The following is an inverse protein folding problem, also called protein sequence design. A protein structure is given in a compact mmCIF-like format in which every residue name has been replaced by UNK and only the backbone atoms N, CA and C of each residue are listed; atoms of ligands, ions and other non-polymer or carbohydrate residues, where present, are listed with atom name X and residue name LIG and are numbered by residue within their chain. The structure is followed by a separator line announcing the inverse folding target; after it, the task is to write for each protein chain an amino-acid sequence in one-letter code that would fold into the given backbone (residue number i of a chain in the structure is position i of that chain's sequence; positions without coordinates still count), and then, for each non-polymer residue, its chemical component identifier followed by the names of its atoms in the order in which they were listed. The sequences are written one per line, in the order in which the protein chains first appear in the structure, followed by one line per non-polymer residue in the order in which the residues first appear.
data_IF_017886966447
#
_entry.id   IF_017886966447
#
_cell.length_a   1.000
_cell.length_b   1.000
_cell.length_c   1.000
_cell.angle_alpha   90.00
_cell.angle_beta   90.00
_cell.angle_gamma   90.00
#
_symmetry.space_group_name_H-M   'P 1'
#
loop_
_entity.id
_entity.type
_entity.pdbx_description
1 polymer ?
#
# COMPACT_ATOMS: atom_id res chain seq x y z
N UNK A 1 18.75 -14.57 7.67
CA UNK A 1 17.77 -13.71 8.17
C UNK A 1 17.54 -12.83 6.92
N UNK A 2 16.91 -13.74 5.87
CA UNK A 2 16.60 -12.48 4.82
C UNK A 2 15.71 -12.62 3.90
N UNK A 3 14.56 -12.99 3.79
CA UNK A 3 13.72 -13.83 2.80
C UNK A 3 12.12 -13.12 3.21
N UNK A 4 11.59 -13.58 4.45
CA UNK A 4 10.28 -12.86 4.97
C UNK A 4 10.17 -11.36 4.96
N UNK A 5 11.42 -10.64 5.66
CA UNK A 5 11.07 -9.19 5.94
C UNK A 5 10.90 -8.44 3.87
N UNK A 6 12.25 -9.20 3.00
CA UNK A 6 11.77 -8.77 1.79
C UNK A 6 10.78 -9.12 1.17
N UNK A 7 10.06 -9.75 1.29
CA UNK A 7 8.32 -10.59 0.64
C UNK A 7 7.35 -9.55 1.31
N UNK A 8 7.61 -9.35 2.60
CA UNK A 8 6.44 -8.41 3.09
C UNK A 8 6.74 -6.83 2.92
N UNK A 9 7.76 -6.71 2.47
CA UNK A 9 8.22 -5.00 1.96
C UNK A 9 7.22 -4.99 0.58
N UNK A 10 7.83 -5.80 -0.63
CA UNK A 10 7.47 -6.39 -1.72
C UNK A 10 5.78 -6.26 -1.47
N UNK A 11 5.22 -6.92 -0.40
CA UNK A 11 3.68 -7.15 -0.65
C UNK A 11 3.08 -5.86 -0.01
N UNK A 12 3.91 -5.18 0.83
CA UNK A 12 3.31 -3.50 0.97
C UNK A 12 3.46 -2.83 0.06
N UNK A 13 4.49 -2.57 -0.85
CA UNK A 13 4.87 -2.04 -1.85
C UNK A 13 3.75 -2.05 -2.96
N UNK A 14 3.87 -3.25 -3.30
CA UNK A 14 2.64 -3.53 -4.37
C UNK A 14 0.94 -3.13 -4.06
N UNK A 15 0.49 -3.45 -2.84
CA UNK A 15 -0.64 -2.72 -2.32
C UNK A 15 -0.68 -1.22 -2.22
N UNK A 16 0.38 -0.65 -1.59
CA UNK A 16 0.29 1.00 -1.71
C UNK A 16 0.34 1.23 -3.51
N UNK A 17 0.96 0.66 -4.00
CA UNK A 17 1.02 0.88 -5.90
C UNK A 17 -0.82 1.16 -6.40
N UNK A 18 -1.30 -0.45 -6.28
CA UNK A 18 -2.85 -0.67 -6.25
C UNK A 18 -3.01 0.49 -5.56
N UNK A 19 -3.68 1.15 -4.10
CA UNK A 19 -4.31 1.96 -3.88
C UNK A 19 -4.12 3.59 -4.19
N UNK A 20 -2.62 4.05 -4.72
CA UNK A 20 -2.43 5.12 -5.29
C UNK A 20 -3.12 4.86 -6.46
N UNK A 21 -3.34 4.08 -7.28
CA UNK A 21 -4.06 4.25 -8.88
C UNK A 21 -5.32 4.24 -8.51
N UNK A 22 -6.20 3.81 -7.45
CA UNK A 22 -7.41 3.65 -7.63
C UNK A 22 -7.97 5.73 -7.49
N UNK A 23 -8.37 5.93 -8.09
CA UNK A 23 -9.45 7.62 -7.93
C UNK A 23 -10.01 8.06 -6.23
N UNK A 24 -10.35 6.97 -6.25
CA UNK A 24 -11.22 7.21 -5.27
C UNK A 24 -10.90 6.04 -3.87
N UNK A 25 -10.20 6.46 -3.22
CA UNK A 25 -10.16 5.67 -1.93
C UNK A 25 -11.28 4.64 -1.15
N UNK A 26 -11.04 3.48 -1.36
CA UNK A 26 -12.31 2.92 -0.40
C UNK A 26 -12.21 3.02 1.19
N UNK A 27 -13.49 3.28 1.06
CA UNK A 27 -13.75 3.74 2.65
C UNK A 27 -13.54 2.71 3.72
N UNK A 28 -13.05 1.78 3.45
CA UNK A 28 -12.22 0.54 4.55
C UNK A 28 -10.62 0.28 3.85
N UNK A 29 -9.85 0.94 3.06
CA UNK A 29 -8.60 0.46 2.89
C UNK A 29 -7.99 -0.07 3.25
N UNK A 30 -7.56 0.46 4.93
CA UNK A 30 -7.10 -1.03 5.63
C UNK A 30 -7.48 -2.55 5.35
N UNK A 31 -8.93 -2.80 5.53
CA UNK A 31 -9.96 -3.82 5.72
C UNK A 31 -9.51 -4.74 4.18
N UNK A 32 -9.78 -3.94 2.87
CA UNK A 32 -9.50 -4.01 1.53
C UNK A 32 -7.96 -4.44 1.43
N UNK A 33 -6.99 -4.09 1.71
CA UNK A 33 -5.29 -4.35 1.49
C UNK A 33 -5.21 -5.68 2.44
N UNK A 34 -5.36 -5.93 4.03
CA UNK A 34 -5.48 -7.46 4.69
C UNK A 34 -6.04 -8.21 4.24
N UNK A 35 -7.49 -7.98 3.34
CA UNK A 35 -8.21 -8.91 2.34
C UNK A 35 -7.84 -9.71 1.47
N UNK A 36 -7.01 -8.50 0.18
CA UNK A 36 -6.67 -8.55 -1.00
C UNK A 36 -5.36 -8.86 -1.14
N UNK A 37 -4.39 -8.67 -0.08
CA UNK A 37 -2.59 -9.06 -0.14
C UNK A 37 -2.40 -9.61 1.02
N UNK A 38 -2.66 -10.50 2.27
CA UNK A 38 -2.65 -10.72 3.27
C UNK A 38 -2.12 -9.83 4.13
N UNK A 39 -2.39 -8.80 4.14
CA UNK A 39 -1.29 -7.71 4.99
C UNK A 39 -1.79 -7.59 6.49
N UNK A 40 -0.59 -7.96 7.16
CA UNK A 40 -1.23 -7.47 8.86
C UNK A 40 -1.67 -5.66 8.88
N UNK A 41 -2.54 -5.32 9.90
CA UNK A 41 -2.79 -4.00 10.12
C UNK A 41 -1.49 -2.79 10.05
N UNK A 42 -0.93 -2.80 10.84
CA UNK A 42 0.48 -2.52 10.22
C UNK A 42 1.37 -2.44 8.89
N UNK A 43 1.09 -3.11 8.38
CA UNK A 43 1.33 -3.65 6.58
C UNK A 43 0.31 -2.23 5.79
N UNK A 44 -0.61 -2.62 6.02
CA UNK A 44 -1.84 -2.46 5.71
C UNK A 44 -1.99 -0.36 5.64
N UNK A 45 -1.38 -0.51 6.94
CA UNK A 45 -1.81 1.15 7.56
C UNK A 45 0.11 1.87 6.57
N UNK A 46 0.94 1.10 6.59
CA UNK A 46 2.24 0.91 6.05
C UNK A 46 1.86 1.65 4.87
N UNK A 47 1.26 1.18 3.65
CA UNK A 47 0.68 0.55 2.38
C UNK A 47 0.34 2.09 1.95
N UNK A 48 -1.02 2.26 2.64
CA UNK A 48 -1.52 3.69 3.01
C UNK A 48 -0.93 4.81 2.62
N UNK A 49 0.12 5.04 3.68
CA UNK A 49 0.90 6.18 4.06
C UNK A 49 2.12 6.73 2.19
N UNK A 50 2.28 4.82 2.56
CA UNK A 50 3.01 5.27 0.82
C UNK A 50 2.48 5.59 -0.21
N UNK A 51 1.07 4.80 -0.22
CA UNK A 51 0.12 5.31 -1.46
C UNK A 51 0.12 6.80 -1.47
N UNK A 52 -0.10 7.04 -0.53
CA UNK A 52 -0.68 8.82 -0.34
C UNK A 52 0.51 9.45 -0.82
N UNK A 53 2.20 9.00 -0.50
CA UNK A 53 3.62 9.49 -0.94
C UNK A 53 3.22 9.59 -2.87
N UNK A 54 3.21 8.24 -3.03
CA UNK A 54 3.16 7.89 -4.45
C UNK A 54 2.20 8.98 -4.88
N UNK A 55 0.47 9.54 -4.41
CA UNK A 55 -0.07 10.42 -5.12
C UNK A 55 0.36 11.41 -5.40
N UNK A 56 1.10 12.13 -4.54
CA UNK A 56 1.91 13.69 -4.20
C UNK A 56 2.59 13.67 -5.35
N UNK A 57 3.93 12.40 -5.26
CA UNK A 57 5.05 12.26 -6.34
C UNK A 57 4.25 12.71 -7.70
N UNK A 58 3.13 11.69 -7.79
CA UNK A 58 2.66 11.94 -9.00
C UNK A 58 1.63 13.39 -9.69
N UNK A 59 1.86 13.91 -8.06
CA UNK A 59 0.92 15.31 -8.62
C UNK A 59 2.12 16.08 -8.84
N UNK A 60 2.88 16.04 -8.30
CA UNK A 60 4.49 17.13 -8.34
C UNK A 60 5.33 17.15 -9.99
N UNK A 61 5.32 15.19 -10.41
CA UNK A 61 6.35 15.13 -11.79
C UNK A 61 5.50 15.21 -12.67
N UNK A 62 4.21 14.97 -12.88
CA UNK A 62 3.12 14.71 -13.90
C UNK A 62 2.36 15.69 -13.95
#
# INVERSE_FOLDING_TARGET
MTGADHEHNESVRIAALWLADQREPPAHAVSELRQRFGLSAVEASEAIATANRFRIYRRAHG
#
